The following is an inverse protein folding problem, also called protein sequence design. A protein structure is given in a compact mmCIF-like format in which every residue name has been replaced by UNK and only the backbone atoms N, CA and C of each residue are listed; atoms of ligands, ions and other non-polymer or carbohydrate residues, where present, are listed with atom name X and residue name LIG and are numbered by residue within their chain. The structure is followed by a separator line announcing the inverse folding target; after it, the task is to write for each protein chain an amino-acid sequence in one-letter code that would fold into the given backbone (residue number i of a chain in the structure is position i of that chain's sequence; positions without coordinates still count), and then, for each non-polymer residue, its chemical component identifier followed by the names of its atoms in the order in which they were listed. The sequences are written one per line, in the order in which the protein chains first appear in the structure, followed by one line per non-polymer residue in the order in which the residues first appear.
data_IF_783515552289
#
_entry.id   IF_783515552289
#
_cell.length_a   1.000
_cell.length_b   1.000
_cell.length_c   1.000
_cell.angle_alpha   90.00
_cell.angle_beta   90.00
_cell.angle_gamma   90.00
#
_symmetry.space_group_name_H-M   'P 1'
#
loop_
_entity.id
_entity.type
_entity.pdbx_description
1 polymer ?
#
# COMPACT_ATOMS: atom_id res chain seq x y z
N UNK A 1 -0.49 13.45 28.82
CA UNK A 1 -1.12 13.80 27.75
C UNK A 1 -1.37 13.09 27.00
N UNK A 2 -1.73 12.09 26.57
CA UNK A 2 -1.37 11.02 25.73
C UNK A 2 -2.93 10.35 25.30
N UNK A 3 -3.28 10.61 24.22
CA UNK A 3 -4.53 10.43 23.50
C UNK A 3 -5.17 10.83 22.36
N UNK A 4 -3.79 10.63 21.65
CA UNK A 4 -3.56 11.05 19.75
C UNK A 4 -3.23 9.73 19.12
N UNK A 5 -2.53 8.77 19.22
CA UNK A 5 -2.10 8.36 18.08
C UNK A 5 -2.28 6.79 18.41
N UNK A 6 -3.49 6.51 18.24
CA UNK A 6 -4.30 4.93 18.16
C UNK A 6 -5.54 4.88 17.88
N UNK A 7 -5.63 5.67 16.61
CA UNK A 7 -7.28 5.42 16.07
C UNK A 7 -6.40 4.43 14.75
N UNK A 8 -5.92 2.79 15.09
CA UNK A 8 -5.79 1.96 14.17
C UNK A 8 -6.35 1.17 13.94
N UNK A 9 -6.89 1.24 12.45
CA UNK A 9 -7.16 0.52 11.79
C UNK A 9 -5.91 -0.43 11.44
N UNK A 10 -6.66 -2.28 10.98
CA UNK A 10 -6.36 -2.98 10.57
C UNK A 10 -4.88 -2.87 9.62
N UNK A 11 -4.52 -1.69 8.50
CA UNK A 11 -4.42 -1.76 7.21
C UNK A 11 -2.74 -1.34 7.75
N UNK A 12 -2.25 -0.94 8.62
CA UNK A 12 -0.42 -1.16 9.00
C UNK A 12 0.13 -2.61 9.19
N UNK A 13 -0.93 -3.48 9.88
CA UNK A 13 -0.51 -4.74 10.30
C UNK A 13 -2.19 -5.12 10.07
N UNK A 14 -2.47 -6.68 9.80
CA UNK A 14 -4.07 -6.97 9.45
C UNK A 14 -4.09 -8.08 10.50
N UNK A 15 -3.31 -9.26 10.51
CA UNK A 15 -3.69 -10.39 11.23
C UNK A 15 -3.57 -10.10 12.99
N UNK A 16 -3.65 -11.10 13.86
CA UNK A 16 -3.44 -10.85 14.73
C UNK A 16 -1.70 -10.74 15.24
N UNK A 17 -0.76 -11.74 14.59
CA UNK A 17 0.66 -11.61 14.47
C UNK A 17 1.17 -10.66 14.20
N UNK A 18 0.44 -9.90 13.03
CA UNK A 18 1.10 -8.44 12.12
C UNK A 18 0.96 -7.62 13.48
N UNK A 19 -0.71 -7.55 14.34
CA UNK A 19 0.03 -6.82 15.22
C UNK A 19 0.89 -6.76 16.37
N UNK A 20 0.78 -7.83 16.73
CA UNK A 20 1.52 -8.21 18.04
C UNK A 20 3.31 -7.58 17.41
N UNK A 21 3.41 -7.89 16.05
CA UNK A 21 4.74 -7.27 15.89
C UNK A 21 4.91 -5.99 15.39
N UNK A 22 4.34 -5.34 14.97
CA UNK A 22 3.96 -3.77 14.91
C UNK A 22 4.31 -2.94 16.44
N UNK A 23 3.46 -3.70 16.67
CA UNK A 23 3.26 -3.08 18.51
C UNK A 23 5.11 -3.09 18.75
N UNK A 24 6.00 -3.74 18.71
CA UNK A 24 7.15 -4.58 18.85
C UNK A 24 7.95 -3.60 18.22
N UNK A 25 7.97 -3.50 16.95
CA UNK A 25 8.77 -3.06 15.90
C UNK A 25 8.86 -1.37 15.61
N UNK A 26 7.35 -0.86 16.10
CA UNK A 26 6.92 0.48 15.55
C UNK A 26 8.26 1.57 16.22
N UNK A 27 8.21 1.04 17.85
CA UNK A 27 9.13 1.90 18.79
C UNK A 27 10.47 2.22 17.93
N UNK A 28 11.11 0.85 17.50
CA UNK A 28 12.14 0.62 17.18
C UNK A 28 12.46 1.51 15.21
N UNK A 29 11.68 1.52 14.75
CA UNK A 29 11.67 2.29 13.35
C UNK A 29 11.70 3.40 13.74
N UNK A 30 11.09 4.32 14.71
CA UNK A 30 10.77 5.42 14.94
C UNK A 30 11.73 6.23 15.64
N UNK A 31 12.70 4.78 16.70
CA UNK A 31 13.92 5.85 17.26
C UNK A 31 14.79 5.59 16.18
N UNK A 32 14.54 4.92 14.58
CA UNK A 32 15.59 5.42 13.58
C UNK A 32 15.21 6.54 12.88
N UNK A 33 13.86 6.75 13.43
CA UNK A 33 13.61 8.24 12.11
C UNK A 33 12.89 8.38 10.98
N UNK A 34 12.32 7.00 11.01
CA UNK A 34 11.42 5.98 10.03
C UNK A 34 10.24 6.22 10.56
N UNK A 35 8.95 5.39 9.41
CA UNK A 35 7.88 5.24 10.27
C UNK A 35 7.95 3.85 9.57
N UNK A 36 6.71 3.00 10.17
CA UNK A 36 6.08 1.80 9.67
C UNK A 36 5.24 2.10 9.00
N UNK A 37 4.89 1.95 7.40
CA UNK A 37 4.25 2.18 6.36
C UNK A 37 2.96 0.64 6.38
N UNK A 38 4.12 -0.50 6.62
CA UNK A 38 3.06 -1.75 6.11
C UNK A 38 4.07 -3.09 6.96
N UNK A 39 3.09 -3.74 7.53
CA UNK A 39 3.43 -5.20 8.18
C UNK A 39 2.91 -6.18 7.86
N UNK A 40 3.57 -7.09 7.30
CA UNK A 40 2.65 -8.58 6.64
C UNK A 40 3.88 -9.33 7.32
N UNK A 41 3.15 -10.55 8.13
CA UNK A 41 3.72 -11.32 8.11
C UNK A 41 3.43 -12.97 6.92
N UNK A 42 3.65 -13.20 5.45
CA UNK A 42 3.20 -14.04 5.09
C UNK A 42 4.16 -15.28 4.50
N UNK A 43 3.02 -16.55 3.74
CA UNK A 43 3.96 -17.06 3.27
C UNK A 43 3.41 -18.61 3.52
N UNK A 44 4.06 -19.51 3.07
CA UNK A 44 3.85 -20.85 3.43
C UNK A 44 5.10 -21.43 4.26
N UNK A 45 5.50 -22.62 3.74
CA UNK A 45 6.31 -23.23 4.59
C UNK A 45 7.95 -22.35 5.23
N UNK A 46 7.67 -21.49 4.64
CA UNK A 46 8.82 -20.32 5.38
C UNK A 46 8.15 -19.12 5.04
N UNK A 47 8.13 -18.51 5.89
CA UNK A 47 7.42 -17.37 6.19
C UNK A 47 7.88 -16.36 5.60
N UNK A 48 7.89 -14.96 5.14
CA UNK A 48 8.23 -13.82 4.84
C UNK A 48 7.34 -12.84 5.83
N UNK A 49 8.80 -12.19 6.83
CA UNK A 49 8.40 -10.82 7.65
C UNK A 49 8.52 -9.93 6.63
N UNK A 50 7.48 -9.28 5.72
CA UNK A 50 7.60 -7.98 4.88
C UNK A 50 7.23 -6.85 5.68
N UNK A 51 8.25 -6.01 6.11
CA UNK A 51 8.20 -4.67 6.58
C UNK A 51 8.63 -3.47 5.29
N UNK A 52 7.45 -2.80 5.42
CA UNK A 52 7.52 -1.30 3.96
C UNK A 52 7.72 -0.44 5.50
N UNK A 53 8.96 0.39 5.25
CA UNK A 53 9.14 1.63 6.12
C UNK A 53 9.03 2.93 5.25
N UNK A 54 9.19 4.29 5.87
CA UNK A 54 9.55 5.65 5.01
C UNK A 54 9.74 6.69 6.02
N UNK A 55 10.28 7.55 5.75
CA UNK A 55 10.86 8.58 6.23
C UNK A 55 9.24 9.51 6.42
N UNK A 56 8.90 10.47 7.16
CA UNK A 56 7.88 11.60 7.32
C UNK A 56 8.09 12.06 6.14
N UNK A 57 8.96 12.68 5.81
CA UNK A 57 9.21 13.78 4.55
C UNK A 57 9.12 12.55 3.05
N UNK A 58 9.37 11.09 3.40
CA UNK A 58 8.94 10.30 2.11
C UNK A 58 10.71 10.05 1.80
N UNK A 59 10.65 8.97 1.34
CA UNK A 59 12.08 8.38 0.26
C UNK A 59 12.57 7.60 1.71
N UNK A 60 13.22 6.50 1.34
CA UNK A 60 13.91 6.12 1.78
C UNK A 60 15.19 5.09 0.96
N UNK A 61 16.36 4.80 1.31
CA UNK A 61 17.69 4.25 0.41
C UNK A 61 17.67 3.27 0.60
N UNK A 62 18.71 2.20 0.20
CA UNK A 62 18.81 1.04 0.63
C UNK A 62 19.80 0.89 1.60
N UNK A 63 20.76 1.95 2.15
CA UNK A 63 21.39 1.88 3.84
C UNK A 63 20.09 1.94 4.55
N UNK A 64 18.76 2.63 4.23
CA UNK A 64 18.19 3.19 5.38
C UNK A 64 17.38 1.89 5.71
N UNK A 65 17.55 0.73 4.35
CA UNK A 65 16.49 -0.28 4.58
C UNK A 65 17.04 -1.66 5.19
N UNK A 66 18.49 -0.98 4.92
CA UNK A 66 19.58 -2.15 5.69
C UNK A 66 19.97 -1.93 7.46
N UNK A 67 19.86 -0.15 7.61
CA UNK A 67 20.02 -0.28 9.22
C UNK A 67 18.34 -0.19 9.88
N UNK A 68 16.91 -0.59 9.20
CA UNK A 68 16.30 -0.82 10.20
C UNK A 68 16.05 -2.01 10.04
N UNK A 69 16.76 -3.35 8.95
CA UNK A 69 16.87 -4.89 8.90
C UNK A 69 17.69 -5.43 10.45
N UNK A 70 18.77 -4.30 10.46
CA UNK A 70 19.46 -4.56 11.45
C UNK A 70 18.96 -4.50 12.55
N UNK A 71 18.72 -3.43 13.01
CA UNK A 71 17.60 -3.06 14.41
C UNK A 71 16.28 -3.67 14.75
N UNK A 72 15.66 -4.34 13.57
CA UNK A 72 14.60 -5.21 13.36
C UNK A 72 15.09 -6.41 13.96
N UNK A 73 15.90 -7.09 13.29
CA UNK A 73 16.76 -8.35 13.71
C UNK A 73 16.74 -8.53 14.86
N UNK A 74 17.86 -7.47 15.70
CA UNK A 74 18.33 -7.77 16.62
C UNK A 74 17.02 -7.94 18.03
N UNK A 75 16.20 -6.94 17.52
CA UNK A 75 15.54 -6.24 18.18
C UNK A 75 14.20 -7.73 18.89
N UNK A 76 13.68 -8.75 17.43
CA UNK A 76 13.15 -10.12 17.24
C UNK A 76 14.16 -11.00 18.08
N UNK A 77 15.45 -10.99 17.73
CA UNK A 77 15.88 -12.11 18.49
C UNK A 77 16.17 -11.79 19.71
N UNK A 78 15.33 -10.81 20.58
CA UNK A 78 15.55 -10.56 22.07
C UNK A 78 13.86 -10.84 22.39
N UNK A 79 12.73 -10.51 21.69
CA UNK A 79 11.53 -10.66 21.79
C UNK A 79 10.84 -11.96 21.39
N UNK A 80 11.79 -12.62 20.45
CA UNK A 80 10.93 -13.99 19.46
C UNK A 80 9.97 -14.38 19.98
N UNK A 81 9.00 -13.36 18.90
CA UNK A 81 7.74 -13.61 18.64
C UNK A 81 7.22 -14.70 17.81
N UNK A 82 7.97 -14.84 16.81
CA UNK A 82 7.69 -16.34 15.70
C UNK A 82 8.47 -17.13 15.50
N UNK A 83 7.39 -18.28 16.20
CA UNK A 83 8.53 -19.60 16.34
C UNK A 83 9.29 -20.15 15.40
N UNK A 84 8.49 -20.04 14.15
CA UNK A 84 8.65 -20.96 12.86
C UNK A 84 10.52 -19.85 12.20
N UNK A 85 10.99 -20.70 11.25
CA UNK A 85 11.92 -19.45 10.82
C UNK A 85 10.95 -19.21 9.54
N UNK A 86 11.77 -17.54 9.59
CA UNK A 86 11.25 -17.20 8.21
C UNK A 86 11.89 -16.02 7.79
N UNK A 87 12.06 -15.44 6.59
CA UNK A 87 12.94 -14.38 5.74
C UNK A 87 12.69 -13.27 6.24
N UNK A 88 13.25 -12.14 6.70
CA UNK A 88 12.93 -10.61 6.59
C UNK A 88 13.20 -10.08 5.56
N UNK A 89 12.58 -9.05 5.11
CA UNK A 89 12.01 -8.08 4.03
C UNK A 89 12.03 -6.74 4.90
N UNK A 90 12.81 -5.98 4.25
CA UNK A 90 12.81 -4.31 4.21
C UNK A 90 12.61 -3.71 3.15
N UNK A 91 11.93 -2.85 2.71
CA UNK A 91 11.62 -2.37 1.67
C UNK A 91 10.92 -0.65 2.05
N UNK A 92 11.44 0.21 0.73
CA UNK A 92 10.24 1.37 0.75
C UNK A 92 9.21 0.81 0.27
N UNK A 93 7.87 1.67 0.74
CA UNK A 93 6.82 1.47 0.18
C UNK A 93 6.41 1.45 -1.77
N UNK A 94 7.42 2.37 -2.28
CA UNK A 94 7.23 2.41 -3.65
C UNK A 94 6.24 3.31 -4.25
N UNK A 95 6.15 2.73 -5.93
CA UNK A 95 5.10 3.88 -6.47
C UNK A 95 3.43 3.25 -6.08
N UNK A 96 3.07 1.77 -6.30
CA UNK A 96 1.81 1.24 -5.64
C UNK A 96 2.14 1.36 -4.17
N UNK A 97 2.17 2.17 -3.50
CA UNK A 97 1.98 2.62 -2.09
C UNK A 97 0.55 2.14 -1.41
N UNK A 98 1.04 1.30 -0.39
CA UNK A 98 -0.32 1.26 0.21
C UNK A 98 -0.66 2.54 1.16
N UNK A 99 -1.62 2.89 1.55
CA UNK A 99 -2.17 3.93 2.54
C UNK A 99 -3.11 3.48 3.43
N UNK A 100 -2.02 3.53 4.90
CA UNK A 100 -2.18 2.73 5.71
C UNK A 100 -2.48 3.51 7.13
N UNK A 101 -1.91 5.24 6.81
CA UNK A 101 -2.27 5.77 8.37
C UNK A 101 -2.96 6.70 7.12
N UNK A 102 -4.06 7.73 8.15
CA UNK A 102 -4.74 9.46 7.62
C UNK A 102 -4.10 9.94 7.07
N UNK A 103 -3.07 10.33 7.25
CA UNK A 103 -1.71 11.11 7.06
C UNK A 103 -1.33 10.83 5.55
N UNK A 104 -1.43 9.63 5.45
CA UNK A 104 -0.85 8.98 4.18
C UNK A 104 -1.89 9.39 3.27
N UNK A 105 -3.54 9.66 3.17
CA UNK A 105 -4.29 9.99 2.39
C UNK A 105 -4.56 11.41 2.11
N UNK A 106 -4.07 12.13 3.61
CA UNK A 106 -3.71 13.78 2.63
C UNK A 106 -2.50 13.64 2.67
N UNK A 107 -1.32 13.36 2.43
CA UNK A 107 -0.34 13.61 1.69
C UNK A 107 -0.58 13.05 0.24
N UNK A 108 -1.45 12.22 -0.07
CA UNK A 108 -1.47 11.56 -1.84
C UNK A 108 -2.89 12.75 -1.88
N UNK A 109 -3.56 13.36 -1.50
CA UNK A 109 -4.50 14.33 -2.10
C UNK A 109 -4.78 14.33 -3.84
N UNK A 110 -5.31 14.19 -4.27
CA UNK A 110 -5.44 14.84 -5.82
C UNK A 110 -4.98 13.29 -6.43
N UNK A 111 -4.67 12.43 -5.72
CA UNK A 111 -4.15 10.62 -6.32
C UNK A 111 -5.12 10.36 -6.85
N UNK A 112 -5.33 9.20 -7.98
CA UNK A 112 -6.28 8.19 -7.84
C UNK A 112 -5.95 6.86 -6.80
N UNK A 113 -6.68 6.56 -6.06
CA UNK A 113 -7.06 5.26 -5.17
C UNK A 113 -7.76 3.92 -5.50
N UNK A 114 -7.55 2.85 -4.99
CA UNK A 114 -8.38 2.04 -4.60
C UNK A 114 -8.46 1.48 -3.20
N UNK A 115 -9.68 1.94 -2.34
CA UNK A 115 -10.24 1.20 -1.57
C UNK A 115 -11.04 0.56 -1.63
N UNK A 116 -10.89 -0.82 -0.03
CA UNK A 116 -11.95 -1.78 0.31
C UNK A 116 -12.21 -1.34 1.52
N UNK A 117 -13.63 -1.81 1.82
CA UNK A 117 -14.15 -1.23 3.54
C UNK A 117 -14.11 -2.98 3.67
N UNK A 118 -14.47 -3.14 4.88
CA UNK A 118 -14.59 -4.63 5.68
C UNK A 118 -16.47 -4.79 5.78
N UNK A 119 -16.98 -3.92 5.22
CA UNK A 119 -18.32 -4.05 5.39
C UNK A 119 -19.26 -3.60 3.88
N UNK A 120 -20.57 -3.77 3.32
CA UNK A 120 -20.46 -3.09 2.23
C UNK A 120 -21.02 -1.52 2.54
N UNK A 121 -21.21 -1.04 2.04
CA UNK A 121 -21.32 0.92 1.85
C UNK A 121 -22.41 0.16 0.55
N UNK A 122 -23.14 0.85 0.60
CA UNK A 122 -24.75 0.80 -0.46
C UNK A 122 -24.30 -0.35 -1.18
N UNK A 123 -24.20 -1.50 -0.92
CA UNK A 123 -24.05 -2.94 -1.67
C UNK A 123 -22.68 -3.06 -2.12
N UNK A 124 -21.44 -2.73 -2.10
CA UNK A 124 -20.49 -2.75 -2.66
C UNK A 124 -19.29 -2.34 -1.65
N UNK A 125 -18.20 -2.97 -1.37
CA UNK A 125 -16.73 -3.20 -1.04
C UNK A 125 -16.17 -2.11 -1.42
N UNK A 126 -15.81 -2.19 -2.82
CA UNK A 126 -14.46 -1.55 -3.81
C UNK A 126 -14.55 -0.02 -4.01
N UNK A 127 -14.35 0.59 -3.74
CA UNK A 127 -14.12 1.82 -4.44
C UNK A 127 -12.95 2.47 -4.92
N UNK A 128 -12.86 3.08 -6.04
CA UNK A 128 -11.76 3.53 -7.10
C UNK A 128 -12.02 5.28 -7.56
N UNK A 129 -11.46 5.99 -6.69
CA UNK A 129 -11.73 7.59 -7.52
C UNK A 129 -10.55 8.01 -6.75
N UNK A 130 -10.87 9.71 -6.87
CA UNK A 130 -9.29 10.48 -6.66
C UNK A 130 -9.41 10.95 -5.39
N UNK A 131 -8.10 10.70 -4.42
CA UNK A 131 -8.44 11.58 -2.73
C UNK A 131 -8.73 12.88 -3.08
N UNK A 132 -9.39 13.22 -2.49
CA UNK A 132 -10.75 14.57 -2.04
C UNK A 132 -9.83 15.27 -0.72
N UNK A 133 -8.97 14.47 0.01
CA UNK A 133 -8.34 14.69 1.21
C UNK A 133 -8.81 14.07 2.79
N UNK A 134 -8.76 14.62 3.91
CA UNK A 134 -9.61 13.81 5.05
C UNK A 134 -10.41 14.72 5.86
N UNK A 135 -11.30 14.87 6.11
CA UNK A 135 -12.30 15.04 7.15
C UNK A 135 -12.52 14.14 9.02
N UNK A 136 -11.56 14.91 9.91
CA UNK A 136 -12.13 14.32 10.91
C UNK A 136 -11.14 12.53 10.81
N UNK A 137 -12.10 11.77 10.77
CA UNK A 137 -11.93 10.72 10.41
C UNK A 137 -12.54 10.05 9.35
N UNK A 138 -12.75 10.42 8.22
CA UNK A 138 -13.22 10.21 6.99
C UNK A 138 -12.36 10.33 5.82
N UNK A 139 -12.18 9.65 4.84
CA UNK A 139 -11.41 9.29 3.90
C UNK A 139 -12.30 10.01 2.64
N UNK A 140 -12.16 10.99 2.02
CA UNK A 140 -12.83 11.69 1.13
C UNK A 140 -12.31 11.42 -0.40
N UNK A 141 -13.19 11.24 -1.20
CA UNK A 141 -12.77 10.21 -2.51
C UNK A 141 -14.16 10.81 -3.69
N UNK A 142 -13.64 11.90 -4.52
CA UNK A 142 -14.49 12.21 -5.74
C UNK A 142 -14.01 10.56 -7.18
N UNK A 143 -15.54 10.02 -6.76
CA UNK A 143 -15.94 8.84 -7.18
C UNK A 143 -16.91 9.49 -8.59
N UNK A 144 -17.08 8.42 -9.72
CA UNK A 144 -17.85 8.81 -11.23
C UNK A 144 -18.65 7.86 -10.75
N UNK A 145 -20.47 7.95 -10.92
CA UNK A 145 -21.10 7.37 -10.57
C UNK A 145 -22.09 7.66 -11.21
N UNK A 146 -22.78 6.99 -12.78
CA UNK A 146 -23.82 7.14 -13.55
C UNK A 146 -23.58 8.78 -14.35
N UNK A 147 -22.44 8.98 -14.59
CA UNK A 147 -21.43 9.99 -15.41
C UNK A 147 -21.87 11.06 -14.67
N UNK A 148 -21.92 11.49 -13.03
CA UNK A 148 -21.71 12.40 -12.14
C UNK A 148 -20.55 12.08 -11.18
N UNK A 149 -19.38 13.23 -11.33
CA UNK A 149 -19.08 12.84 -10.06
C UNK A 149 -19.24 12.90 -8.89
N UNK A 150 -18.95 12.42 -7.42
CA UNK A 150 -19.86 13.04 -6.25
C UNK A 150 -18.61 12.56 -5.00
N UNK A 151 -18.47 13.66 -4.18
CA UNK A 151 -17.18 12.88 -3.12
C UNK A 151 -18.40 12.25 -2.13
N UNK A 152 -17.90 11.36 -1.65
CA UNK A 152 -18.25 9.94 -0.90
C UNK A 152 -17.10 10.38 0.82
N UNK A 153 -17.41 9.97 1.87
CA UNK A 153 -16.68 10.22 2.72
C UNK A 153 -17.15 8.65 3.24
N UNK A 154 -15.69 7.95 3.52
CA UNK A 154 -15.43 6.94 3.97
C UNK A 154 -15.15 6.72 5.29
N UNK A 155 -15.36 5.89 6.42
CA UNK A 155 -15.23 6.23 7.67
C UNK A 155 -13.53 5.39 7.74
N UNK A 156 -12.47 5.57 7.87
CA UNK A 156 -10.92 5.34 8.11
C UNK A 156 -11.04 3.57 8.68
N UNK A 157 -12.10 3.67 9.47
CA UNK A 157 -12.20 2.44 10.34
C UNK A 157 -12.62 1.31 9.90
N UNK A 158 -13.21 1.16 9.12
CA UNK A 158 -14.15 1.02 7.80
C UNK A 158 -13.07 0.05 6.60
N UNK A 159 -12.52 0.64 6.49
CA UNK A 159 -10.75 0.75 5.38
C UNK A 159 -10.32 -0.57 5.81
N UNK A 160 -10.47 -1.86 4.82
CA UNK A 160 -9.38 -2.78 4.79
C UNK A 160 -8.86 -3.08 3.85
N UNK A 161 -8.11 -2.18 2.76
CA UNK A 161 -7.43 -2.17 1.86
C UNK A 161 -7.21 -0.98 1.28
N UNK A 162 -6.38 -0.18 1.09
CA UNK A 162 -6.04 1.13 0.56
C UNK A 162 -4.80 1.05 0.00
N UNK A 163 -4.58 2.31 -1.52
CA UNK A 163 -3.75 1.72 -1.81
C UNK A 163 -3.87 2.76 -3.08
N UNK A 164 -2.51 3.60 -3.75
CA UNK A 164 -2.41 4.53 -4.66
C UNK A 164 -2.48 3.33 -6.16
N UNK A 165 -3.17 3.80 -7.14
CA UNK A 165 -3.31 3.64 -8.28
C UNK A 165 -2.30 4.22 -9.42
N UNK A 166 -1.10 3.08 -9.65
CA UNK A 166 0.01 3.54 -10.52
C UNK A 166 -1.17 3.91 -11.93
N UNK A 167 -0.68 5.83 -11.86
CA UNK A 167 -1.21 6.49 -13.19
C UNK A 167 0.09 7.26 -13.64
N UNK A 168 -0.23 7.62 -14.70
CA UNK A 168 0.51 8.38 -15.72
C UNK A 168 1.26 9.37 -14.57
N UNK A 169 -0.02 10.25 -14.24
CA UNK A 169 0.64 11.65 -13.69
C UNK A 169 1.07 11.16 -12.85
N UNK A 170 1.07 10.28 -11.58
CA UNK A 170 1.42 9.97 -10.68
C UNK A 170 2.81 8.88 -10.67
N UNK A 171 2.89 8.21 -11.58
CA UNK A 171 4.59 7.92 -12.21
C UNK A 171 5.58 9.36 -11.97
N UNK A 172 4.61 10.59 -13.95
CA UNK A 172 5.52 11.19 -13.89
C UNK A 172 6.00 12.04 -12.38
N UNK A 173 5.18 12.20 -11.45
CA UNK A 173 5.38 13.32 -10.01
C UNK A 173 5.99 12.36 -9.39
N UNK A 174 5.92 11.01 -9.42
CA UNK A 174 7.45 10.43 -8.37
C UNK A 174 8.62 10.46 -8.77
N UNK A 175 9.05 10.45 -10.19
CA UNK A 175 9.98 10.63 -11.00
C UNK A 175 10.37 11.61 -10.43
N UNK A 176 9.96 12.82 -10.84
CA UNK A 176 9.77 14.43 -10.95
C UNK A 176 10.64 13.98 -9.25
N UNK A 177 9.98 13.60 -7.96
CA UNK A 177 10.22 14.32 -6.93
C UNK A 177 11.81 13.19 -6.51
N UNK A 178 11.90 12.22 -7.14
CA UNK A 178 13.39 11.60 -6.68
C UNK A 178 14.21 12.39 -7.77
N UNK A 179 14.11 13.17 -8.95
CA UNK A 179 15.03 13.86 -9.71
C UNK A 179 15.51 15.26 -8.46
N UNK A 180 14.75 15.41 -8.22
CA UNK A 180 15.01 16.94 -6.94
C UNK A 180 15.08 16.14 -5.66
N UNK A 181 15.25 15.05 -5.26
CA UNK A 181 16.05 14.38 -4.23
C UNK A 181 17.31 14.23 -4.13
N UNK A 182 17.82 14.27 -6.12
CA UNK A 182 18.72 13.80 -5.88
C UNK A 182 19.63 12.18 -6.38
N UNK A 183 18.08 12.12 -6.46
CA UNK A 183 18.35 10.22 -6.74
C UNK A 183 18.06 9.92 -8.49
N UNK A 184 19.57 9.84 -8.88
CA UNK A 184 19.80 9.36 -9.80
C UNK A 184 19.55 8.20 -10.25
N UNK A 185 18.15 7.96 -10.94
CA UNK A 185 17.44 6.28 -12.10
C UNK A 185 18.27 6.38 -13.20
N UNK A 186 19.74 5.94 -13.03
CA UNK A 186 20.67 5.33 -14.23
C UNK A 186 19.13 4.83 -15.35
N UNK A 187 19.04 5.12 -16.28
CA UNK A 187 18.21 4.18 -17.08
C UNK A 187 16.73 4.28 -16.62
N UNK A 188 16.37 5.52 -17.17
CA UNK A 188 14.46 5.80 -17.34
C UNK A 188 14.88 6.51 -18.53
N UNK A 189 14.78 5.71 -19.53
CA UNK A 189 13.82 6.14 -21.18
C UNK A 189 12.55 6.61 -21.23
N UNK A 190 12.43 7.84 -20.33
CA UNK A 190 11.12 9.04 -20.87
C UNK A 190 10.23 8.38 -22.06
N UNK A 191 10.69 7.66 -23.05
CA UNK A 191 10.17 7.69 -24.23
C UNK A 191 9.80 5.89 -24.40
N UNK A 192 10.20 5.57 -23.68
CA UNK A 192 10.00 3.82 -23.27
C UNK A 192 8.74 3.78 -22.81
N UNK A 193 7.70 4.29 -22.33
CA UNK A 193 6.57 4.50 -21.60
C UNK A 193 5.73 4.61 -22.83
N UNK A 194 5.30 4.67 -23.76
CA UNK A 194 4.31 4.67 -24.89
C UNK A 194 3.54 4.10 -25.29
N UNK A 195 3.97 2.98 -25.49
CA UNK A 195 3.59 1.99 -25.80
C UNK A 195 3.26 0.78 -24.70
N UNK A 196 1.70 0.79 -24.54
CA UNK A 196 1.13 -0.67 -24.08
C UNK A 196 1.09 -1.61 -25.06
N UNK A 197 1.92 -2.57 -24.49
CA UNK A 197 1.47 -4.43 -25.55
C UNK A 197 0.47 -4.54 -24.43
N UNK A 198 -0.67 -4.24 -25.10
CA UNK A 198 -2.16 -5.47 -24.66
C UNK A 198 -1.98 -6.40 -25.32
N UNK A 199 -1.49 -7.52 -24.46
CA UNK A 199 -1.57 -9.10 -24.86
C UNK A 199 -3.42 -9.43 -25.40
N UNK A 200 -3.75 -8.74 -26.67
CA UNK A 200 -5.19 -9.98 -26.73
C UNK A 200 -4.51 -11.30 -25.58
N UNK A 201 -5.58 -11.67 -24.52
CA UNK A 201 -5.96 -13.00 -24.70
C UNK A 201 -6.94 -13.32 -25.47
N UNK A 202 -6.95 -14.13 -26.79
CA UNK A 202 -7.60 -14.69 -27.51
C UNK A 202 -8.71 -15.82 -26.47
N UNK A 203 -9.72 -15.14 -26.03
CA UNK A 203 -10.42 -15.92 -25.81
C UNK A 203 -11.28 -17.18 -26.74
N UNK A 204 -10.76 -18.27 -26.46
CA UNK A 204 -11.03 -19.25 -27.51
C UNK A 204 -12.81 -19.68 -26.99
N UNK A 205 -13.88 -19.10 -27.35
CA UNK A 205 -15.11 -19.54 -27.88
C UNK A 205 -15.02 -20.92 -28.58
N UNK A 206 -15.56 -21.68 -27.67
CA UNK A 206 -15.31 -22.82 -28.67
C UNK A 206 -17.40 -23.38 -29.28
N UNK A 207 -17.53 -22.96 -30.24
CA UNK A 207 -19.13 -23.10 -30.93
C UNK A 207 -19.13 -24.85 -31.06
N UNK A 208 -19.88 -25.01 -30.15
CA UNK A 208 -20.01 -26.41 -30.33
C UNK A 208 -21.79 -26.25 -31.40
N UNK A 209 -21.50 -26.64 -32.27
CA UNK A 209 -22.84 -26.63 -33.38
C UNK A 209 -23.00 -27.92 -34.03
N UNK A 210 -23.51 -28.92 -33.56
CA UNK A 210 -23.03 -30.15 -34.33
C UNK A 210 -23.94 -31.50 -34.26
N UNK A 211 -25.60 -31.42 -34.35
CA UNK A 211 -26.44 -32.16 -34.91
C UNK A 211 -26.49 -33.90 -34.60
N UNK A 212 -27.85 -33.92 -34.07
CA UNK A 212 -27.92 -35.56 -33.84
C UNK A 212 -28.79 -35.52 -35.28
N UNK A 213 -28.69 -36.76 -36.09
CA UNK A 213 -28.97 -38.08 -36.96
C UNK A 213 -27.90 -38.64 -37.26
N UNK A 214 -27.97 -40.44 -37.75
CA UNK A 214 -29.22 -41.17 -37.40
C UNK A 214 -28.47 -42.37 -36.28
#
# INVERSE_FOLDING_TARGET
MSSDLTKSNDLIAKTAIDRRLAEILIPVIEDLGFELVRLRLQGGKTATLQIMADRPEGGINVDDCADISVAVSATLDVEDPIEDNYNLEVSSPGIDRPLTRLKDFATFEGYEVKLETNLPIDGRKRFKGVLAGVEGDEVLVNIEEAGEEQTIGLNFDLLSDAKLLLTDDLIREMLRQKKDAGIEIDNLDETHFDEIETEETEDGAEDDAGSVKE
#
